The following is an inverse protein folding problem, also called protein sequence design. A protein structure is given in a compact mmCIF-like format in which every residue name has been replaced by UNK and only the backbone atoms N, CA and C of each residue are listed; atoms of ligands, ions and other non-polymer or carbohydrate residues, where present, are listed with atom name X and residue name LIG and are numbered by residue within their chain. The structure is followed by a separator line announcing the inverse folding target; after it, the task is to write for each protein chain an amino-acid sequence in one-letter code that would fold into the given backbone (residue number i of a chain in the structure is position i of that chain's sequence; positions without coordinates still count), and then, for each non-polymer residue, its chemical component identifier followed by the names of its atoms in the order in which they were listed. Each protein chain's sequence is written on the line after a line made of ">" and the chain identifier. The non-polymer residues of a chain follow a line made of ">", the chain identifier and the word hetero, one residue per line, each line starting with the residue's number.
data_IF_988041090620
#
_entry.id   IF_988041090620
#
_cell.length_a   1.000
_cell.length_b   1.000
_cell.length_c   1.000
_cell.angle_alpha   90.00
_cell.angle_beta   90.00
_cell.angle_gamma   90.00
#
_symmetry.space_group_name_H-M   'P 1'
#
loop_
_entity.id
_entity.type
_entity.pdbx_description
1 polymer ?
#
# COMPACT_ATOMS: atom_id res chain seq x y z
N UNK A 1 3.47 -9.36 -20.00
CA UNK A 1 2.50 -9.32 -18.71
C UNK A 1 1.28 -9.25 -19.29
N UNK A 2 0.66 -10.70 -18.36
CA UNK A 2 -1.00 -10.46 -18.91
C UNK A 2 -1.42 -9.40 -17.49
N UNK A 3 -2.22 -8.44 -17.70
CA UNK A 3 -2.49 -7.68 -16.59
C UNK A 3 -3.12 -8.60 -15.52
N UNK A 4 -2.87 -7.80 -14.32
CA UNK A 4 -3.95 -8.70 -12.76
C UNK A 4 -5.42 -8.62 -12.89
N UNK A 5 -6.35 -9.31 -12.29
CA UNK A 5 -7.40 -9.06 -12.13
C UNK A 5 -7.71 -7.86 -11.14
N UNK A 6 -8.45 -6.96 -10.87
CA UNK A 6 -8.92 -5.97 -9.81
C UNK A 6 -8.66 -6.80 -8.32
N UNK A 7 -9.16 -8.33 -8.79
CA UNK A 7 -9.53 -8.85 -6.96
C UNK A 7 -7.91 -9.38 -6.88
N UNK A 8 -7.21 -9.74 -7.40
CA UNK A 8 -5.73 -10.12 -7.16
C UNK A 8 -5.06 -9.04 -7.04
N UNK A 9 -5.15 -7.92 -7.40
CA UNK A 9 -4.37 -6.84 -7.29
C UNK A 9 -4.86 -6.04 -5.96
N UNK A 10 -6.26 -5.94 -5.66
CA UNK A 10 -6.79 -5.62 -4.10
C UNK A 10 -6.20 -6.80 -3.00
N UNK A 11 -5.63 -8.32 -3.28
CA UNK A 11 -5.65 -8.89 -2.15
C UNK A 11 -3.91 -8.39 -2.13
N UNK A 12 -2.54 -8.40 -3.15
CA UNK A 12 -1.80 -7.49 -2.48
C UNK A 12 -1.59 -6.45 -2.02
N UNK A 13 -2.82 -5.12 -2.16
CA UNK A 13 -2.81 -4.14 -1.34
C UNK A 13 -3.32 -4.52 0.22
N UNK A 14 -4.15 -5.45 0.04
CA UNK A 14 -4.12 -5.92 1.61
C UNK A 14 -2.94 -6.86 2.32
N UNK A 15 -2.77 -7.64 1.23
CA UNK A 15 -1.84 -8.37 2.21
C UNK A 15 -0.12 -7.53 2.98
N UNK A 16 -0.19 -6.23 2.01
CA UNK A 16 1.22 -5.21 2.19
C UNK A 16 0.27 -4.81 3.72
N UNK A 17 -1.16 -4.36 3.48
CA UNK A 17 -1.21 -3.56 5.07
C UNK A 17 -1.38 -3.96 5.87
N UNK A 18 -1.67 -5.23 5.99
CA UNK A 18 -1.26 -6.25 6.91
C UNK A 18 0.10 -6.22 7.66
N UNK A 19 0.80 -6.73 6.34
CA UNK A 19 2.41 -6.54 6.76
C UNK A 19 2.79 -5.43 7.22
N UNK A 20 2.92 -4.04 6.89
CA UNK A 20 3.09 -2.92 7.49
C UNK A 20 2.21 -2.58 8.81
N UNK A 21 0.83 -3.20 9.10
CA UNK A 21 0.36 -2.97 10.17
C UNK A 21 1.34 -3.30 11.09
N UNK A 22 1.70 -4.84 10.85
CA UNK A 22 2.03 -5.60 12.35
C UNK A 22 3.31 -5.23 12.27
N UNK A 23 4.25 -4.70 11.52
CA UNK A 23 5.85 -4.79 11.37
C UNK A 23 5.83 -3.52 12.13
N UNK A 24 5.08 -2.05 11.89
CA UNK A 24 4.80 -0.60 12.41
C UNK A 24 4.30 -0.84 13.24
N UNK A 25 3.02 -1.15 13.87
CA UNK A 25 2.83 -1.09 15.33
C UNK A 25 3.11 -1.29 16.76
N UNK A 26 4.61 -1.53 16.43
CA UNK A 26 5.49 -1.75 17.96
C UNK A 26 5.64 -0.03 17.62
N UNK A 27 5.83 0.78 16.83
CA UNK A 27 6.35 1.74 16.70
C UNK A 27 5.13 2.90 17.20
N UNK A 28 4.09 2.68 17.23
CA UNK A 28 2.92 3.48 17.81
C UNK A 28 2.89 3.95 18.75
N UNK A 29 4.26 3.21 20.40
CA UNK A 29 4.35 3.42 21.62
C UNK A 29 5.56 3.79 21.67
N UNK A 30 6.21 4.34 22.98
CA UNK A 30 7.44 4.77 22.61
C UNK A 30 8.70 3.31 23.64
N UNK A 31 7.08 2.47 24.70
CA UNK A 31 7.71 1.37 25.36
C UNK A 31 7.87 0.56 24.13
N UNK A 32 6.96 -0.14 23.33
CA UNK A 32 6.92 -0.99 22.23
C UNK A 32 8.24 -0.90 21.40
N UNK A 33 8.09 0.85 20.76
CA UNK A 33 9.52 1.06 20.17
C UNK A 33 10.46 0.48 20.33
N UNK A 34 11.01 1.01 21.62
CA UNK A 34 12.39 0.79 22.49
C UNK A 34 12.31 -0.55 23.00
N UNK A 35 11.68 -1.59 23.24
CA UNK A 35 11.70 -3.02 23.55
C UNK A 35 11.72 -3.38 22.29
N UNK A 36 10.93 -3.44 20.95
CA UNK A 36 11.37 -3.76 19.25
C UNK A 36 13.02 -3.46 18.88
N UNK A 37 13.10 -1.98 18.89
CA UNK A 37 14.64 -1.80 18.79
C UNK A 37 15.38 -2.44 19.46
N UNK A 38 15.60 -2.90 20.80
CA UNK A 38 16.81 -3.28 21.35
C UNK A 38 16.65 -4.86 20.83
N UNK A 39 15.16 -5.66 20.60
CA UNK A 39 15.33 -6.61 19.89
C UNK A 39 15.75 -6.71 18.20
N UNK A 40 15.74 -6.12 17.93
CA UNK A 40 16.50 -5.79 16.35
C UNK A 40 17.86 -5.37 16.53
N UNK A 41 18.29 -4.96 17.72
CA UNK A 41 19.95 -4.75 18.06
C UNK A 41 20.73 -5.89 18.19
N UNK A 42 19.50 -7.02 19.34
CA UNK A 42 20.57 -8.23 19.61
C UNK A 42 20.51 -9.07 18.69
N UNK A 43 19.22 -9.07 17.84
CA UNK A 43 20.03 -9.79 16.57
C UNK A 43 20.67 -9.73 15.70
N UNK A 44 21.39 -8.10 15.59
CA UNK A 44 22.23 -7.79 14.60
C UNK A 44 23.37 -7.97 15.26
N UNK A 45 23.33 -8.23 16.31
CA UNK A 45 24.68 -8.19 16.93
C UNK A 45 24.74 -10.27 16.95
N UNK A 46 23.57 -11.41 17.14
CA UNK A 46 23.99 -12.16 17.72
C UNK A 46 24.26 -12.75 16.12
N UNK A 47 23.96 -12.25 15.19
CA UNK A 47 24.42 -12.36 13.62
C UNK A 47 25.45 -11.89 13.11
N UNK A 48 26.18 -11.33 13.71
CA UNK A 48 27.11 -10.41 13.22
C UNK A 48 27.13 -9.51 12.44
N UNK A 49 25.71 -9.10 11.83
CA UNK A 49 25.76 -8.15 11.05
C UNK A 49 26.82 -6.57 10.86
N UNK A 50 26.59 -6.29 9.47
CA UNK A 50 27.42 -5.74 9.63
C UNK A 50 27.41 -3.96 9.69
N UNK A 51 27.53 -2.55 10.30
CA UNK A 51 27.23 -1.73 10.53
C UNK A 51 26.93 -1.55 12.42
N UNK A 52 26.01 -0.43 12.68
CA UNK A 52 25.74 0.20 13.91
C UNK A 52 24.44 -0.11 14.65
N UNK A 53 24.10 -0.13 15.11
CA UNK A 53 22.72 0.06 16.00
C UNK A 53 22.83 1.21 17.00
N UNK A 54 22.47 2.88 16.52
CA UNK A 54 23.04 3.56 17.25
C UNK A 54 22.19 3.86 18.95
N UNK A 55 22.33 4.47 19.77
CA UNK A 55 21.36 4.88 20.91
C UNK A 55 20.54 5.55 20.65
N UNK A 56 19.20 5.28 21.46
CA UNK A 56 17.98 6.06 20.96
C UNK A 56 18.32 7.10 22.19
N UNK A 57 17.96 8.13 21.74
CA UNK A 57 17.26 9.86 22.46
C UNK A 57 15.92 9.87 22.16
N UNK A 58 14.94 11.16 23.33
CA UNK A 58 14.14 10.95 22.99
C UNK A 58 13.27 11.45 22.23
N UNK A 59 14.23 12.31 21.37
CA UNK A 59 13.83 12.69 19.43
C UNK A 59 14.06 11.87 18.70
N UNK A 60 14.58 11.08 18.69
CA UNK A 60 14.51 9.33 17.68
C UNK A 60 12.75 8.66 18.15
N UNK A 61 13.10 8.54 19.23
CA UNK A 61 11.65 7.90 19.80
C UNK A 61 10.64 8.61 19.39
N UNK A 62 10.26 10.10 19.89
CA UNK A 62 9.71 10.63 19.32
C UNK A 62 9.18 11.17 17.75
N UNK A 63 10.30 10.74 16.42
CA UNK A 63 10.32 10.82 15.37
C UNK A 63 9.76 8.85 14.99
N UNK A 64 9.86 8.14 15.43
CA UNK A 64 9.63 6.85 15.26
C UNK A 64 8.22 6.57 15.22
N UNK A 65 7.64 7.28 16.95
CA UNK A 65 6.19 7.25 17.13
C UNK A 65 5.22 8.38 16.34
N UNK A 66 5.45 9.49 15.75
CA UNK A 66 4.93 9.87 14.68
C UNK A 66 5.12 8.98 13.62
N UNK A 67 6.18 8.67 12.85
CA UNK A 67 6.09 8.07 11.87
C UNK A 67 5.17 6.97 11.41
N UNK A 68 5.86 5.69 12.99
CA UNK A 68 4.75 4.56 13.21
C UNK A 68 2.94 4.97 13.37
N UNK A 69 2.65 6.12 13.98
CA UNK A 69 1.03 6.22 13.86
C UNK A 69 0.70 6.04 12.59
N UNK A 70 1.19 7.43 11.87
CA UNK A 70 0.96 8.01 10.58
C UNK A 70 0.94 6.47 9.74
N UNK A 71 1.94 5.46 9.33
CA UNK A 71 1.89 4.16 9.16
C UNK A 71 0.79 3.07 9.29
N UNK A 72 0.41 3.14 10.96
CA UNK A 72 -0.52 2.62 11.04
C UNK A 72 -1.90 2.98 10.42
N UNK A 73 -2.09 4.38 10.28
CA UNK A 73 -3.21 4.80 10.21
C UNK A 73 -3.48 4.77 8.57
N UNK A 74 -2.11 4.86 8.07
CA UNK A 74 -2.32 4.55 6.54
C UNK A 74 -2.34 2.87 6.03
N UNK A 75 -2.49 1.79 7.02
CA UNK A 75 -2.64 0.79 6.49
C UNK A 75 -3.92 0.62 7.04
N UNK A 76 -4.47 1.07 8.00
CA UNK A 76 -5.73 0.99 8.28
C UNK A 76 -6.70 1.31 6.61
N UNK A 77 -6.35 2.53 6.51
CA UNK A 77 -7.28 3.01 5.27
C UNK A 77 -6.89 1.91 4.24
N UNK A 78 -5.88 1.20 3.92
CA UNK A 78 -5.68 0.57 2.57
C UNK A 78 -6.46 -0.63 3.50
N UNK A 79 -6.65 -1.29 3.97
CA UNK A 79 -7.40 -2.35 4.90
C UNK A 79 -8.96 -1.68 4.31
N UNK A 80 -9.44 -1.28 5.08
CA UNK A 80 -10.63 -0.68 5.29
C UNK A 80 -11.29 -0.17 3.33
N UNK A 81 -10.67 0.51 3.05
CA UNK A 81 -11.19 0.78 1.53
C UNK A 81 -9.84 0.61 0.37
N UNK A 82 -9.78 -0.52 0.38
CA UNK A 82 -8.59 -0.96 -0.45
C UNK A 82 -8.83 -0.67 -2.22
N UNK A 83 -7.99 0.32 -2.63
CA UNK A 83 -8.59 0.66 -4.22
C UNK A 83 -6.54 0.51 -4.84
N UNK A 84 -6.81 0.83 -6.04
CA UNK A 84 -5.92 0.64 -6.88
C UNK A 84 -4.72 2.45 -6.74
N UNK A 85 -5.60 3.10 -6.88
CA UNK A 85 -4.68 4.65 -6.60
C UNK A 85 -3.73 4.57 -5.00
N UNK A 86 -5.04 4.00 -3.92
CA UNK A 86 -3.72 3.26 -2.87
C UNK A 86 -2.85 2.55 -2.77
N UNK A 87 -2.69 1.90 -3.37
CA UNK A 87 -1.67 0.62 -4.03
C UNK A 87 -0.87 1.36 -4.72
N UNK A 88 -1.06 2.59 -5.46
CA UNK A 88 0.09 2.50 -6.39
C UNK A 88 0.63 3.87 -5.39
N UNK A 89 0.31 4.72 -4.19
CA UNK A 89 0.65 5.51 -3.85
C UNK A 89 1.61 4.85 -2.90
N UNK A 90 1.02 3.64 -2.21
CA UNK A 90 1.75 3.03 -1.38
C UNK A 90 3.59 2.20 -2.29
N UNK A 91 3.04 1.54 -3.10
CA UNK A 91 4.55 1.21 -3.87
C UNK A 91 5.29 2.55 -4.49
N UNK A 92 4.89 4.08 -4.38
CA UNK A 92 5.53 5.36 -4.12
C UNK A 92 6.25 5.35 -3.08
N UNK A 93 5.46 5.32 -1.98
CA UNK A 93 5.96 5.42 -0.09
C UNK A 93 6.81 3.75 0.11
N UNK A 94 6.61 2.98 -0.85
CA UNK A 94 7.96 1.86 -0.46
C UNK A 94 9.41 1.90 -1.45
N UNK A 95 9.11 2.88 -2.41
CA UNK A 95 10.52 3.32 -2.88
C UNK A 95 10.95 4.20 -2.11
N UNK A 96 10.49 5.05 -1.95
CA UNK A 96 11.38 6.29 -0.89
C UNK A 96 11.65 5.78 0.44
N UNK A 97 11.20 4.40 1.13
CA UNK A 97 11.42 4.07 2.53
C UNK A 97 12.67 3.06 1.63
N UNK A 98 12.70 2.12 1.13
CA UNK A 98 13.73 1.35 0.19
C UNK A 98 15.08 2.40 0.18
N UNK A 99 14.86 3.62 -0.73
CA UNK A 99 15.77 4.15 -0.78
C UNK A 99 16.17 5.10 0.72
N UNK A 100 15.77 5.27 0.99
CA UNK A 100 15.99 6.03 2.81
C UNK A 100 17.05 4.84 3.62
N UNK A 101 16.45 3.53 3.87
CA UNK A 101 17.09 2.27 4.40
C UNK A 101 18.19 2.04 4.06
N UNK A 102 18.37 1.93 2.29
CA UNK A 102 20.05 1.93 1.50
C UNK A 102 20.59 3.11 2.30
N UNK A 103 20.35 4.09 2.18
CA UNK A 103 21.37 5.47 2.75
C UNK A 103 21.25 5.07 3.79
N UNK A 104 20.71 5.04 5.02
CA UNK A 104 21.53 4.92 5.93
C UNK A 104 21.87 3.71 5.95
N UNK A 105 22.04 2.28 5.71
CA UNK A 105 22.99 1.52 5.46
C UNK A 105 24.26 1.89 5.09
N UNK A 106 24.44 3.04 3.87
CA UNK A 106 25.37 3.19 3.43
C UNK A 106 25.94 4.45 4.16
N UNK A 107 25.19 4.95 4.96
CA UNK A 107 26.19 5.87 6.41
C UNK A 107 26.10 5.13 7.44
N UNK A 108 26.58 3.46 7.61
CA UNK A 108 26.82 2.84 8.61
C UNK A 108 25.89 2.74 9.81
N UNK A 109 24.71 2.81 9.12
CA UNK A 109 23.25 2.12 10.18
C UNK A 109 23.72 0.48 10.02
N UNK A 110 22.96 -0.63 10.69
CA UNK A 110 23.48 -2.07 10.65
C UNK A 110 21.95 -2.21 9.33
N UNK A 111 23.29 -3.59 9.06
CA UNK A 111 22.61 -4.19 7.57
C UNK A 111 21.00 -5.00 7.94
N UNK A 112 20.44 -5.21 9.30
CA UNK A 112 19.18 -5.40 9.76
C UNK A 112 18.26 -4.76 8.86
N UNK A 113 18.49 -3.10 8.61
CA UNK A 113 17.53 -2.58 7.95
C UNK A 113 17.43 -3.25 6.24
N UNK A 114 18.66 -3.90 6.08
CA UNK A 114 18.09 -4.30 4.23
C UNK A 114 17.44 -5.60 4.21
N UNK A 115 16.65 -5.68 5.68
CA UNK A 115 15.87 -6.78 5.66
C UNK A 115 14.43 -6.79 5.34
N UNK A 116 14.52 -5.23 6.05
CA UNK A 116 12.94 -4.74 5.80
C UNK A 116 13.07 -3.97 4.12
N UNK A 117 13.97 -3.36 3.76
CA UNK A 117 14.00 -3.41 2.21
C UNK A 117 13.89 -4.33 0.91
N UNK A 118 13.91 -5.44 1.29
CA UNK A 118 14.00 -5.98 0.40
C UNK A 118 12.38 -6.73 0.74
N UNK A 119 11.48 -6.55 1.30
CA UNK A 119 9.91 -6.41 1.81
C UNK A 119 9.14 -5.13 0.77
N UNK A 120 10.29 -4.15 1.24
CA UNK A 120 9.75 -2.52 0.55
C UNK A 120 10.04 -3.05 -0.99
N UNK A 121 10.96 -3.38 -1.46
CA UNK A 121 11.03 -3.56 -3.25
C UNK A 121 10.14 -4.51 -3.63
N UNK A 122 10.09 -5.86 -2.65
CA UNK A 122 9.02 -6.85 -3.30
C UNK A 122 7.72 -6.16 -3.32
N UNK A 123 7.45 -5.58 -2.35
CA UNK A 123 5.86 -5.43 -2.50
C UNK A 123 5.30 -3.95 -3.70
N UNK A 124 6.39 -2.98 -3.19
CA UNK A 124 6.79 -2.28 -4.13
C UNK A 124 6.66 -2.54 -5.70
N UNK A 125 6.94 -3.70 -6.06
CA UNK A 125 7.29 -4.05 -7.28
C UNK A 125 5.75 -4.73 -7.72
N UNK A 126 5.05 -5.68 -6.55
CA UNK A 126 3.44 -6.03 -7.00
C UNK A 126 3.19 -5.17 -7.09
N UNK A 127 2.96 -3.86 -6.18
CA UNK A 127 1.97 -2.51 -6.90
C UNK A 127 2.24 -1.83 -7.57
N UNK A 128 3.26 -2.18 -8.87
CA UNK A 128 3.16 -1.51 -9.84
C UNK A 128 2.60 -2.69 -11.34
N UNK A 129 2.51 -3.99 -11.19
CA UNK A 129 2.06 -4.84 -11.67
C UNK A 129 0.82 -4.04 -12.99
N UNK A 130 0.62 -4.34 -13.93
CA UNK A 130 -0.39 -4.19 -14.45
C UNK A 130 -1.90 -4.27 -14.20
N UNK A 131 -2.58 -3.72 -14.24
CA UNK A 131 -4.07 -3.81 -13.73
C UNK A 131 -5.11 -3.90 -14.49
N UNK A 132 -5.65 -4.91 -15.04
CA UNK A 132 -7.21 -4.91 -16.07
C UNK A 132 -7.95 -3.98 -16.08
N UNK A 133 -8.18 -2.52 -16.70
CA UNK A 133 -9.12 -2.05 -16.58
C UNK A 133 -10.46 -2.59 -16.66
N UNK A 134 -11.28 -1.94 -15.73
CA UNK A 134 -12.63 -2.09 -16.09
C UNK A 134 -13.14 -1.39 -17.13
N UNK A 135 -13.50 -3.07 -18.25
CA UNK A 135 -14.26 -2.54 -19.26
C UNK A 135 -15.03 -1.74 -19.09
N UNK A 136 -15.63 -0.16 -19.15
CA UNK A 136 -17.05 0.31 -18.95
C UNK A 136 -18.01 -0.27 -20.07
N UNK A 137 -18.92 -0.88 -19.08
CA UNK A 137 -19.88 -1.72 -19.94
C UNK A 137 -20.30 -0.60 -20.95
N UNK A 138 -19.98 -1.38 -22.61
CA UNK A 138 -20.74 -0.80 -24.00
C UNK A 138 -22.23 0.42 -23.48
N UNK A 139 -22.63 1.07 -23.17
CA UNK A 139 -23.56 2.10 -23.50
C UNK A 139 -24.51 0.93 -24.21
N UNK A 140 -25.35 0.51 -23.62
CA UNK A 140 -26.27 0.17 -24.65
C UNK A 140 -27.00 0.88 -25.20
N UNK A 141 -26.83 1.00 -26.55
CA UNK A 141 -27.25 1.35 -27.44
C UNK A 141 -29.02 0.97 -27.18
N UNK A 142 -29.73 1.87 -26.98
CA UNK A 142 -31.21 2.11 -26.44
C UNK A 142 -31.24 2.75 -28.10
N UNK A 143 -31.24 2.39 -29.57
CA UNK A 143 -31.84 2.50 -30.21
C UNK A 143 -33.49 2.15 -30.78
N UNK A 144 -33.88 3.23 -30.41
CA UNK A 144 -35.51 3.86 -30.01
C UNK A 144 -36.01 3.12 -31.05
N UNK A 145 -36.47 1.88 -31.54
CA UNK A 145 -37.46 1.95 -32.14
C UNK A 145 -39.27 2.47 -31.95
N UNK A 146 -39.24 3.63 -32.90
CA UNK A 146 -40.08 4.58 -33.02
C UNK A 146 -40.80 3.39 -33.98
N UNK A 147 -41.76 2.84 -33.60
CA UNK A 147 -42.81 2.14 -34.35
C UNK A 147 -43.52 3.20 -34.95
N UNK A 148 -44.20 2.86 -36.44
CA UNK A 148 -44.77 3.83 -36.99
C UNK A 148 -46.62 4.28 -36.90
N UNK A 149 -46.38 5.10 -36.09
CA UNK A 149 -47.54 5.75 -35.56
C UNK A 149 -48.91 5.60 -36.71
N UNK A 150 -49.86 4.80 -36.33
CA UNK A 150 -50.87 4.49 -37.42
C UNK A 150 -51.92 5.68 -37.13
N UNK A 151 -51.99 6.52 -38.04
CA UNK A 151 -53.27 7.84 -37.95
C UNK A 151 -54.22 7.37 -38.90
N UNK A 152 -55.09 7.16 -37.75
CA UNK A 152 -56.58 6.22 -38.30
C UNK A 152 -57.20 7.38 -38.15
N UNK A 153 -57.53 8.09 -39.07
CA UNK A 153 -58.81 9.20 -39.56
C UNK A 153 -60.46 8.59 -39.27
N UNK A 154 -60.66 9.02 -37.97
CA UNK A 154 -62.24 8.90 -37.80
C UNK A 154 -63.01 10.23 -38.09
N UNK A 155 -63.56 10.46 -39.28
CA UNK A 155 -64.98 11.04 -40.01
C UNK A 155 -66.05 11.13 -38.73
N UNK A 156 -66.22 11.61 -37.77
CA UNK A 156 -67.56 11.90 -37.42
C UNK A 156 -68.73 12.92 -37.69
N UNK A 157 -69.70 12.20 -38.20
CA UNK A 157 -71.03 12.93 -38.68
C UNK A 157 -72.15 13.40 -38.14
N UNK A 158 -72.48 14.33 -37.81
CA UNK A 158 -73.86 14.85 -37.02
C UNK A 158 -73.43 15.51 -35.65
#
# INVERSE_FOLDING_TARGET
>A
MLPLSISRYLAIVRTSAWYDLIVTLPFATPWSFVWMYGSLAAVAQTLGLPGTVHPLDATHVMLANLLGSVVVVWSLARLLAPSVLLGRLDGVARLLFAAWQIFAYLSGASAIVLGFTAFELLFGALQWLPVERATTGSAATVSGQQGPGNYGHSRATL
#
